data_IF_921057677972
#
_entry.id   IF_921057677972
#
_cell.length_a   1.000
_cell.length_b   1.000
_cell.length_c   1.000
_cell.angle_alpha   90.00
_cell.angle_beta   90.00
_cell.angle_gamma   90.00
#
_symmetry.space_group_name_H-M   'P 1'
#
loop_
_entity.id
_entity.type
_entity.pdbx_description
1 polymer ?
#
# COMPACT_ATOMS: atom_id res chain seq x y z
N UNK A 1 -49.77 8.12 -53.87
CA UNK A 1 -49.01 7.20 -53.31
C UNK A 1 -48.27 7.26 -52.11
N UNK A 2 -48.57 5.90 -51.31
CA UNK A 2 -48.23 6.19 -49.67
C UNK A 2 -46.91 5.95 -50.07
N UNK A 3 -46.23 6.33 -49.79
CA UNK A 3 -44.62 6.02 -49.73
C UNK A 3 -44.45 5.53 -48.51
N UNK A 4 -44.51 3.81 -48.44
CA UNK A 4 -43.72 2.80 -47.20
C UNK A 4 -42.48 3.58 -46.76
N UNK A 5 -43.20 3.61 -45.40
CA UNK A 5 -41.90 4.08 -44.54
C UNK A 5 -40.49 3.17 -44.67
N UNK A 6 -41.37 1.93 -44.42
CA UNK A 6 -39.56 1.09 -44.52
C UNK A 6 -38.78 0.64 -46.04
N UNK A 7 -39.77 1.14 -47.22
CA UNK A 7 -38.91 1.83 -48.44
C UNK A 7 -37.97 2.65 -48.05
N UNK A 8 -38.23 4.29 -47.59
CA UNK A 8 -37.60 5.08 -47.24
C UNK A 8 -36.59 4.70 -46.60
N UNK A 9 -36.62 3.98 -45.00
CA UNK A 9 -35.74 3.40 -44.46
C UNK A 9 -34.43 2.54 -45.40
N UNK A 10 -35.14 1.82 -46.09
CA UNK A 10 -33.75 1.07 -47.20
C UNK A 10 -33.16 1.39 -47.87
N UNK A 11 -33.73 2.52 -48.57
CA UNK A 11 -33.15 3.82 -49.18
C UNK A 11 -31.87 4.90 -48.65
N UNK A 12 -31.71 4.62 -47.57
CA UNK A 12 -31.10 5.60 -47.06
C UNK A 12 -30.03 5.05 -46.32
N UNK A 13 -30.28 3.61 -46.35
CA UNK A 13 -29.64 2.84 -45.47
C UNK A 13 -28.08 2.20 -47.19
N UNK A 14 -29.28 2.03 -48.33
CA UNK A 14 -28.44 2.03 -49.44
C UNK A 14 -27.60 3.20 -49.58
N UNK A 15 -27.72 4.51 -49.34
CA UNK A 15 -27.15 5.80 -49.84
C UNK A 15 -26.12 6.33 -49.08
N UNK A 16 -26.15 5.22 -47.46
CA UNK A 16 -25.05 5.65 -47.00
C UNK A 16 -24.28 4.64 -46.95
N UNK A 17 -24.18 3.60 -47.27
CA UNK A 17 -23.84 2.26 -47.65
C UNK A 17 -22.92 3.00 -49.02
N UNK A 18 -23.19 2.90 -49.64
CA UNK A 18 -22.32 3.63 -51.32
C UNK A 18 -21.66 5.03 -51.06
N UNK A 19 -22.44 5.74 -50.43
CA UNK A 19 -21.44 7.00 -49.54
C UNK A 19 -20.00 6.99 -49.14
N UNK A 20 -20.00 5.87 -47.96
CA UNK A 20 -19.14 5.22 -47.13
C UNK A 20 -18.15 4.43 -48.23
N UNK A 21 -18.58 3.56 -49.03
CA UNK A 21 -17.87 2.98 -50.18
C UNK A 21 -16.47 4.25 -50.67
N UNK A 22 -17.70 4.95 -51.56
CA UNK A 22 -16.46 5.96 -52.11
C UNK A 22 -15.42 7.03 -51.37
N UNK A 23 -16.18 7.30 -50.29
CA UNK A 23 -14.88 8.16 -49.36
C UNK A 23 -14.15 6.95 -48.48
N UNK A 24 -14.06 5.79 -49.15
CA UNK A 24 -13.34 4.96 -48.76
C UNK A 24 -11.53 4.77 -49.73
N UNK A 25 -11.99 5.09 -51.35
CA UNK A 25 -11.78 4.70 -52.14
C UNK A 25 -10.93 6.22 -52.34
N UNK A 26 -11.58 7.24 -51.93
CA UNK A 26 -11.06 8.52 -52.23
C UNK A 26 -9.69 9.16 -51.11
N UNK A 27 -9.28 8.18 -50.23
CA UNK A 27 -8.27 8.16 -49.40
C UNK A 27 -7.47 7.37 -49.23
N UNK A 28 -7.54 6.28 -50.10
CA UNK A 28 -6.42 4.79 -50.75
C UNK A 28 -5.78 5.91 -51.45
N UNK A 29 -4.91 6.50 -51.27
CA UNK A 29 -3.72 6.74 -52.13
C UNK A 29 -2.68 7.77 -51.62
N UNK A 30 -1.49 7.02 -51.02
CA UNK A 30 -0.18 7.36 -50.59
C UNK A 30 0.73 5.81 -50.23
N UNK A 31 1.19 5.21 -51.18
CA UNK A 31 2.33 4.01 -50.59
C UNK A 31 3.49 4.56 -50.71
N UNK A 32 4.23 4.21 -49.68
CA UNK A 32 5.75 4.59 -49.72
C UNK A 32 6.24 3.29 -49.69
N UNK A 33 7.26 2.78 -50.22
CA UNK A 33 8.32 2.10 -50.99
C UNK A 33 9.53 1.99 -49.74
N UNK A 34 9.82 0.54 -48.99
CA UNK A 34 11.05 0.81 -48.33
C UNK A 34 11.66 -0.10 -48.86
N UNK A 35 13.37 0.29 -49.78
CA UNK A 35 14.06 -0.88 -50.10
C UNK A 35 15.35 -1.18 -48.35
N UNK A 36 15.91 -2.36 -48.52
CA UNK A 36 16.49 -2.70 -47.70
C UNK A 36 17.90 -2.03 -47.62
N UNK A 37 18.44 -1.88 -46.10
CA UNK A 37 19.63 -1.36 -46.33
C UNK A 37 20.97 -2.34 -45.65
N UNK A 38 22.09 -2.63 -46.76
CA UNK A 38 22.99 -3.76 -46.62
C UNK A 38 24.27 -3.51 -45.33
N UNK A 39 24.74 -4.90 -44.69
CA UNK A 39 25.82 -4.73 -44.43
C UNK A 39 26.72 -4.33 -44.96
N UNK A 40 28.23 -3.88 -43.82
CA UNK A 40 29.80 -3.93 -44.56
C UNK A 40 30.12 -3.33 -43.27
N UNK A 41 31.20 -4.18 -42.58
CA UNK A 41 32.40 -3.72 -41.88
C UNK A 41 33.09 -2.51 -42.05
N UNK A 42 34.08 -2.34 -40.77
CA UNK A 42 35.21 -2.39 -40.71
C UNK A 42 35.86 -2.45 -39.62
N UNK A 43 37.24 -2.94 -39.32
CA UNK A 43 37.90 -2.90 -37.86
C UNK A 43 39.52 -1.99 -38.06
N UNK A 44 39.71 -1.55 -37.21
CA UNK A 44 40.79 -1.74 -36.72
C UNK A 44 41.20 -0.78 -35.19
N UNK A 45 42.12 -1.37 -34.24
CA UNK A 45 42.67 -0.74 -33.46
C UNK A 45 42.79 0.57 -32.74
N UNK A 46 42.72 0.73 -31.61
CA UNK A 46 43.43 1.84 -30.76
C UNK A 46 43.71 1.11 -29.49
N UNK A 47 44.70 0.97 -28.87
CA UNK A 47 46.02 1.39 -27.49
C UNK A 47 44.83 0.34 -26.28
N UNK A 48 45.78 0.12 -25.13
CA UNK A 48 45.82 -1.08 -23.98
C UNK A 48 45.47 -0.10 -22.81
N UNK A 49 45.29 1.34 -22.96
CA UNK A 49 44.16 2.30 -22.19
C UNK A 49 42.59 1.71 -22.08
N UNK A 50 42.17 1.03 -23.18
CA UNK A 50 40.90 0.71 -23.54
C UNK A 50 40.67 -0.65 -22.71
N UNK A 51 41.64 -1.72 -21.32
CA UNK A 51 41.73 -2.44 -20.64
C UNK A 51 41.04 -1.86 -19.28
N UNK A 52 40.97 -0.48 -18.81
CA UNK A 52 40.31 0.03 -17.85
C UNK A 52 38.51 0.37 -18.34
N UNK A 53 37.80 -0.10 -19.51
CA UNK A 53 36.38 -0.09 -19.77
C UNK A 53 35.98 -1.59 -19.79
N UNK A 54 36.58 -2.37 -19.14
CA UNK A 54 36.13 -3.50 -18.21
C UNK A 54 34.81 -3.35 -17.27
N UNK A 55 34.53 -2.19 -17.20
CA UNK A 55 32.76 -1.45 -16.96
C UNK A 55 32.22 -1.82 -17.31
N UNK A 56 32.16 -2.18 -18.93
CA UNK A 56 31.24 -2.24 -19.78
C UNK A 56 31.14 -3.84 -20.01
N UNK A 57 30.10 -4.69 -19.49
CA UNK A 57 29.94 -6.24 -19.65
C UNK A 57 27.94 -6.04 -18.87
N UNK A 58 27.19 -5.95 -19.08
CA UNK A 58 26.54 -5.86 -20.10
C UNK A 58 25.56 -5.20 -20.14
N UNK A 59 25.47 -3.66 -20.07
CA UNK A 59 23.75 -3.20 -20.58
C UNK A 59 23.36 -3.73 -21.66
N UNK A 60 22.60 -4.59 -22.08
CA UNK A 60 21.47 -5.14 -23.11
C UNK A 60 20.94 -3.33 -23.23
N UNK A 61 21.07 -2.63 -24.07
CA UNK A 61 20.62 -1.31 -24.46
C UNK A 61 18.98 -1.86 -24.42
N UNK A 62 18.14 -1.41 -23.20
CA UNK A 62 16.69 -0.81 -23.18
C UNK A 62 16.01 -0.83 -24.40
N UNK A 63 15.19 -1.92 -25.44
CA UNK A 63 14.86 -1.41 -26.33
C UNK A 63 13.32 -0.76 -26.16
N UNK A 64 12.66 -1.02 -24.94
CA UNK A 64 11.75 0.39 -24.68
C UNK A 64 12.05 1.71 -25.27
N UNK A 65 13.02 2.86 -25.60
CA UNK A 65 13.07 3.63 -25.52
C UNK A 65 13.39 4.24 -24.74
N UNK A 66 12.83 4.28 -23.39
CA UNK A 66 12.55 5.44 -22.49
C UNK A 66 13.71 5.78 -21.53
N UNK A 67 13.91 6.45 -20.63
CA UNK A 67 15.14 6.59 -19.96
C UNK A 67 14.50 5.79 -18.71
N UNK A 68 14.91 4.68 -19.07
CA UNK A 68 15.24 4.15 -17.15
C UNK A 68 15.90 4.91 -16.18
N UNK A 69 16.05 6.14 -16.01
CA UNK A 69 17.19 6.47 -15.51
C UNK A 69 16.34 6.56 -13.81
N UNK A 70 17.24 5.66 -12.99
CA UNK A 70 17.07 5.03 -11.34
C UNK A 70 16.66 6.42 -10.85
N UNK A 71 16.69 7.87 -11.57
CA UNK A 71 16.71 8.86 -11.10
C UNK A 71 15.08 9.17 -10.80
N UNK A 72 14.14 8.75 -11.83
CA UNK A 72 12.46 8.65 -12.08
C UNK A 72 11.91 8.04 -11.38
N UNK A 73 12.55 6.98 -10.95
CA UNK A 73 11.70 6.07 -9.88
C UNK A 73 12.13 6.57 -8.53
N UNK A 74 11.42 7.78 -7.86
CA UNK A 74 11.03 8.02 -6.45
C UNK A 74 12.76 8.67 -6.14
N UNK A 75 13.04 9.70 -6.25
CA UNK A 75 14.11 10.61 -5.60
C UNK A 75 12.87 11.58 -4.82
N UNK A 76 12.05 10.56 -3.23
CA UNK A 76 11.40 11.55 -2.39
C UNK A 76 10.24 10.85 -1.67
N UNK A 77 9.94 9.78 -2.22
CA UNK A 77 8.54 9.37 -1.68
C UNK A 77 9.08 7.72 -1.33
N UNK A 78 7.95 7.00 -0.68
CA UNK A 78 7.78 5.34 -1.00
C UNK A 78 6.82 5.00 -1.42
N UNK A 79 5.77 5.85 -1.78
CA UNK A 79 4.98 5.49 -3.11
C UNK A 79 4.71 6.39 -4.32
N UNK A 80 4.69 5.49 -4.99
CA UNK A 80 3.84 6.48 -6.35
C UNK A 80 2.88 7.49 -6.29
N UNK A 81 2.89 8.18 -7.45
CA UNK A 81 1.60 9.35 -7.52
C UNK A 81 0.66 8.60 -8.04
N UNK A 82 -0.47 8.90 -7.27
CA UNK A 82 -2.18 8.30 -6.93
C UNK A 82 -1.65 6.64 -6.87
N UNK A 83 -1.07 6.32 -6.39
CA UNK A 83 -0.71 4.85 -5.58
C UNK A 83 -1.15 4.87 -3.96
N UNK A 84 -2.04 4.34 -3.49
CA UNK A 84 -2.43 3.89 -1.87
C UNK A 84 -2.24 2.78 -1.56
N UNK A 85 -1.26 2.74 -0.70
CA UNK A 85 -1.25 1.33 0.69
C UNK A 85 -2.60 1.14 1.08
N UNK A 86 -3.03 -0.09 0.49
CA UNK A 86 -4.29 -1.01 1.18
C UNK A 86 -4.41 -1.52 2.26
N UNK A 87 -5.37 -1.69 3.19
CA UNK A 87 -5.12 -2.39 4.33
C UNK A 87 -5.93 -4.12 3.40
N UNK A 88 -4.87 -4.91 4.41
CA UNK A 88 -5.02 -6.30 4.15
C UNK A 88 -6.67 -6.98 3.86
N UNK A 89 -7.17 -6.80 3.04
CA UNK A 89 -8.70 -7.45 2.76
C UNK A 89 -8.48 -9.08 2.60
N UNK A 90 -8.81 -9.49 3.67
CA UNK A 90 -9.48 -11.22 3.07
C UNK A 90 -9.74 -11.79 1.81
N UNK A 91 -10.52 -10.55 1.29
CA UNK A 91 -10.72 -11.09 -0.46
C UNK A 91 -9.99 -10.88 -1.52
N UNK A 92 -9.08 -9.70 -1.03
CA UNK A 92 -8.12 -9.67 -2.10
C UNK A 92 -6.57 -10.44 -2.26
N UNK A 93 -6.38 -11.16 -0.94
CA UNK A 93 -5.59 -11.74 -0.66
C UNK A 93 -6.28 -13.11 -1.17
N UNK A 94 -7.41 -13.51 -1.08
CA UNK A 94 -7.88 -15.14 -1.71
C UNK A 94 -8.22 -14.99 -2.96
N UNK A 95 -8.61 -13.53 -3.82
CA UNK A 95 -8.60 -13.78 -5.18
C UNK A 95 -7.10 -13.53 -5.58
N UNK A 96 -6.56 -13.03 -5.51
CA UNK A 96 -4.77 -13.28 -5.31
C UNK A 96 -4.45 -14.78 -5.89
N UNK A 97 -4.52 -15.55 -4.36
CA UNK A 97 -3.72 -16.47 -4.42
C UNK A 97 -4.73 -17.49 -5.70
N UNK A 98 -5.97 -17.17 -5.59
CA UNK A 98 -6.34 -18.26 -6.94
C UNK A 98 -6.33 -17.67 -8.24
N UNK A 99 -5.60 -17.24 -8.84
CA UNK A 99 -5.26 -16.23 -10.11
C UNK A 99 -3.64 -16.92 -9.73
N UNK A 100 -3.04 -16.63 -8.80
CA UNK A 100 -1.38 -17.27 -9.06
C UNK A 100 -1.51 -18.82 -9.30
N UNK A 101 -2.47 -19.75 -8.09
CA UNK A 101 -2.78 -21.12 -8.58
C UNK A 101 -3.40 -21.43 -9.72
N UNK A 102 -3.83 -20.59 -10.25
CA UNK A 102 -4.78 -20.90 -11.84
C UNK A 102 -3.24 -21.13 -12.64
N UNK A 103 -2.39 -20.10 -12.94
CA UNK A 103 -1.56 -20.07 -13.43
C UNK A 103 -0.42 -20.72 -13.42
N UNK A 104 -0.52 -21.63 -12.51
CA UNK A 104 0.91 -22.08 -11.87
C UNK A 104 1.77 -21.58 -11.10
N UNK A 105 1.77 -20.21 -10.89
CA UNK A 105 3.25 -19.31 -10.40
C UNK A 105 3.81 -20.30 -8.95
N UNK A 106 5.03 -19.73 -9.12
CA UNK A 106 6.25 -19.97 -8.14
C UNK A 106 5.52 -19.58 -6.90
N UNK A 107 6.12 -19.99 -5.60
CA UNK A 107 6.13 -19.62 -4.72
C UNK A 107 7.82 -19.38 -4.45
N UNK A 108 8.16 -18.31 -3.43
CA UNK A 108 9.71 -18.40 -2.98
C UNK A 108 9.77 -17.64 -1.40
N UNK A 109 10.62 -17.17 -1.39
CA UNK A 109 10.99 -16.20 -0.02
C UNK A 109 10.71 -14.98 -0.21
N UNK A 110 10.57 -13.93 -1.50
CA UNK A 110 10.19 -12.83 -2.04
C UNK A 110 9.45 -13.17 -2.90
N UNK A 111 8.11 -12.30 -3.53
CA UNK A 111 7.22 -12.22 -4.42
C UNK A 111 6.27 -11.39 -4.53
N UNK A 112 6.44 -10.76 -5.83
CA UNK A 112 5.49 -9.36 -6.23
C UNK A 112 4.64 -10.00 -7.10
N UNK A 113 3.36 -9.71 -6.78
CA UNK A 113 2.79 -10.22 -7.84
C UNK A 113 1.61 -8.83 -8.23
N UNK A 114 1.26 -8.93 -9.51
CA UNK A 114 0.62 -7.79 -10.14
C UNK A 114 -0.80 -8.40 -10.75
N UNK A 115 -2.37 -7.55 -10.15
CA UNK A 115 -3.39 -8.33 -10.53
C UNK A 115 -4.23 -6.97 -11.28
N UNK A 116 -5.09 -7.66 -12.35
CA UNK A 116 -6.09 -6.56 -13.00
C UNK A 116 -7.30 -6.91 -12.82
N UNK A 117 -8.36 -6.24 -13.69
CA UNK A 117 -9.53 -6.84 -14.04
C UNK A 117 -10.01 -6.55 -15.09
N UNK A 118 -9.15 -6.58 -16.32
CA UNK A 118 -9.72 -6.08 -17.93
C UNK A 118 -8.39 -6.66 -18.54
N UNK A 119 -8.68 -6.92 -20.19
CA UNK A 119 -8.01 -7.43 -21.02
C UNK A 119 -6.85 -6.80 -21.99
N UNK A 120 -6.70 -5.41 -21.09
CA UNK A 120 -4.93 -4.57 -21.55
C UNK A 120 -4.00 -5.58 -20.67
N UNK A 121 -3.35 -4.90 -21.34
CA UNK A 121 -1.94 -5.78 -21.36
C UNK A 121 -1.23 -4.29 -20.23
N UNK A 122 -0.98 -4.90 -19.11
CA UNK A 122 0.03 -4.26 -17.78
C UNK A 122 0.85 -5.37 -17.52
N UNK A 123 1.94 -4.43 -17.64
CA UNK A 123 3.68 -5.06 -17.20
C UNK A 123 3.80 -4.70 -16.48
N UNK A 124 4.73 -5.85 -15.45
CA UNK A 124 5.07 -5.49 -14.39
C UNK A 124 6.50 -5.00 -13.94
N UNK A 125 7.31 -4.39 -13.59
CA UNK A 125 8.91 -3.72 -13.77
C UNK A 125 9.27 -4.11 -12.34
N UNK A 126 10.52 -4.18 -11.87
CA UNK A 126 11.26 -4.60 -10.92
C UNK A 126 12.93 -3.42 -11.31
N UNK A 127 13.00 -3.21 -10.20
CA UNK A 127 14.75 -2.59 -10.54
C UNK A 127 15.27 -2.88 -9.06
N UNK A 128 16.25 -3.79 -9.16
CA UNK A 128 16.86 -4.63 -8.16
C UNK A 128 18.25 -3.55 -7.34
N UNK A 129 18.36 -3.62 -6.53
CA UNK A 129 19.60 -3.10 -5.90
C UNK A 129 20.48 -3.02 -6.50
N UNK A 130 20.88 -4.16 -7.27
CA UNK A 130 22.32 -4.06 -8.29
C UNK A 130 22.20 -3.34 -9.33
N UNK A 131 20.67 -2.70 -9.50
CA UNK A 131 20.48 -1.41 -10.64
C UNK A 131 19.72 -2.72 -11.69
N UNK A 132 19.80 -4.06 -11.60
CA UNK A 132 19.22 -5.16 -12.49
C UNK A 132 17.69 -4.42 -13.24
N UNK A 133 17.65 -4.76 -14.29
CA UNK A 133 15.55 -4.51 -14.59
C UNK A 133 14.97 -6.05 -14.83
N UNK A 134 14.00 -6.24 -13.82
CA UNK A 134 13.49 -7.38 -14.62
C UNK A 134 11.90 -7.03 -15.03
N UNK A 135 11.84 -7.31 -15.83
CA UNK A 135 10.35 -7.22 -16.76
C UNK A 135 10.15 -7.91 -17.76
N UNK A 136 9.19 -7.75 -18.89
CA UNK A 136 8.99 -9.09 -19.71
C UNK A 136 9.80 -9.50 -20.72
N UNK A 137 10.79 -8.51 -21.24
CA UNK A 137 11.89 -9.04 -22.15
C UNK A 137 13.16 -9.17 -21.42
N UNK A 138 13.05 -8.64 -19.64
CA UNK A 138 14.45 -9.54 -19.03
C UNK A 138 13.70 -10.31 -17.90
N UNK A 139 12.91 -11.05 -18.04
CA UNK A 139 12.68 -12.08 -17.24
C UNK A 139 13.35 -12.22 -15.96
N UNK A 140 14.90 -12.51 -16.11
CA UNK A 140 15.58 -13.05 -15.13
C UNK A 140 17.00 -12.68 -14.49
N UNK A 141 16.98 -12.01 -13.32
CA UNK A 141 18.13 -11.64 -12.78
C UNK A 141 19.12 -12.28 -12.04
N UNK A 142 20.44 -11.61 -12.66
CA UNK A 142 21.55 -12.54 -12.03
C UNK A 142 21.45 -12.39 -10.40
N UNK A 143 20.52 -11.68 -9.55
CA UNK A 143 19.95 -11.73 -7.90
C UNK A 143 19.20 -13.15 -8.05
N UNK A 144 18.87 -13.86 -9.01
CA UNK A 144 18.21 -15.22 -8.87
C UNK A 144 16.57 -14.57 -9.05
N UNK A 145 15.97 -13.47 -8.98
CA UNK A 145 14.55 -13.28 -9.69
C UNK A 145 14.00 -13.59 -10.58
N UNK A 146 12.60 -13.90 -10.91
CA UNK A 146 12.14 -14.62 -12.07
C UNK A 146 10.79 -14.21 -12.07
N UNK A 147 10.56 -13.44 -13.39
CA UNK A 147 9.21 -13.01 -14.08
C UNK A 147 8.86 -14.34 -14.75
N UNK A 148 7.92 -15.29 -13.50
CA UNK A 148 7.63 -17.09 -13.82
C UNK A 148 6.58 -16.82 -14.85
N UNK A 149 5.11 -15.56 -14.05
CA UNK A 149 4.10 -15.40 -14.95
C UNK A 149 4.07 -13.93 -15.54
N UNK A 150 3.78 -13.96 -16.89
CA UNK A 150 3.61 -12.77 -17.90
C UNK A 150 2.01 -12.80 -18.57
N UNK A 151 1.19 -12.25 -17.85
CA UNK A 151 -0.37 -12.33 -18.86
C UNK A 151 -1.02 -11.27 -19.55
N UNK A 152 -1.67 -11.65 -20.82
CA UNK A 152 -2.22 -10.33 -21.33
C UNK A 152 -1.26 -9.82 -22.38
N UNK A 153 -0.21 -10.21 -22.82
CA UNK A 153 1.14 -9.80 -23.82
C UNK A 153 -0.32 -10.74 -25.09
N UNK A 154 -1.13 -11.43 -25.09
CA UNK A 154 -2.23 -11.48 -25.78
C UNK A 154 -3.26 -11.53 -24.82
N UNK A 155 -4.61 -10.85 -24.95
CA UNK A 155 -6.22 -10.63 -24.40
C UNK A 155 -6.41 -12.15 -24.18
N UNK A 156 -6.10 -12.67 -23.26
CA UNK A 156 -6.39 -14.20 -22.85
C UNK A 156 -6.86 -14.45 -22.00
N UNK A 157 -7.46 -13.26 -20.57
CA UNK A 157 -8.13 -13.46 -19.38
C UNK A 157 -8.48 -11.56 -19.27
N UNK A 158 -9.85 -11.76 -18.78
CA UNK A 158 -10.18 -11.00 -18.30
C UNK A 158 -9.66 -10.58 -16.85
N UNK A 159 -8.93 -11.43 -16.05
CA UNK A 159 -8.26 -11.59 -14.70
C UNK A 159 -7.15 -11.93 -14.88
N UNK A 160 -6.37 -11.39 -15.32
CA UNK A 160 -4.74 -11.46 -15.47
C UNK A 160 -4.18 -11.17 -13.76
N UNK A 161 -2.89 -11.71 -14.24
CA UNK A 161 -1.94 -11.82 -13.10
C UNK A 161 -0.67 -11.71 -13.68
N UNK A 162 0.14 -10.83 -13.23
CA UNK A 162 1.47 -11.43 -13.32
C UNK A 162 2.51 -11.32 -12.07
N UNK A 163 4.13 -12.36 -11.74
CA UNK A 163 4.48 -12.65 -10.82
C UNK A 163 5.79 -12.78 -11.24
N UNK A 164 6.84 -12.14 -10.08
CA UNK A 164 8.25 -12.23 -10.00
C UNK A 164 9.28 -12.66 -8.83
N UNK A 165 9.47 -13.38 -8.96
CA UNK A 165 9.21 -14.54 -7.52
C UNK A 165 10.77 -14.92 -7.38
N UNK A 166 11.45 -14.96 -5.80
CA UNK A 166 12.29 -15.38 -5.29
C UNK A 166 12.70 -16.50 -5.04
N UNK A 167 12.82 -17.69 -5.43
CA UNK A 167 13.06 -18.98 -4.71
C UNK A 167 13.64 -19.19 -3.52
N UNK A 168 15.01 -18.37 -3.40
CA UNK A 168 15.80 -18.39 -2.62
C UNK A 168 16.53 -17.12 -2.03
N UNK A 169 16.69 -16.82 -0.68
CA UNK A 169 17.08 -15.13 -0.43
C UNK A 169 17.40 -14.40 -1.40
N UNK A 170 16.68 -13.70 -1.64
CA UNK A 170 17.29 -12.26 -2.45
C UNK A 170 18.27 -11.51 -1.65
N UNK A 171 19.23 -10.85 -2.60
CA UNK A 171 20.06 -10.00 -1.78
C UNK A 171 19.57 -8.56 -1.27
N UNK A 172 20.65 -8.29 -0.46
CA UNK A 172 19.94 -7.16 0.41
C UNK A 172 20.39 -5.80 -0.29
N UNK A 173 18.86 -4.75 0.06
CA UNK A 173 19.00 -3.62 -0.52
C UNK A 173 17.67 -3.14 -0.54
N UNK A 174 17.79 -1.96 -1.76
CA UNK A 174 16.27 -1.58 -2.40
C UNK A 174 15.65 -1.85 -3.29
N UNK A 175 14.89 -2.67 -3.55
CA UNK A 175 13.77 -2.77 -4.54
C UNK A 175 12.84 -1.80 -5.21
N UNK A 176 12.71 -1.60 -6.59
CA UNK A 176 11.54 -0.25 -6.35
C UNK A 176 11.23 -1.24 -7.76
N UNK A 177 9.72 -0.97 -7.60
CA UNK A 177 8.54 -1.56 -8.54
C UNK A 177 7.62 -0.35 -9.21
N UNK A 178 7.44 -0.81 -10.58
CA UNK A 178 6.97 -0.02 -11.74
C UNK A 178 5.85 -0.68 -12.62
N UNK A 179 4.80 -0.15 -12.68
CA UNK A 179 3.84 -0.52 -13.75
C UNK A 179 3.97 0.14 -15.16
N UNK A 180 3.59 -0.57 -16.57
CA UNK A 180 3.52 0.07 -17.51
C UNK A 180 2.58 -0.48 -18.48
N UNK A 181 1.72 0.43 -18.44
CA UNK A 181 0.40 -0.17 -19.85
C UNK A 181 0.76 -0.31 -20.52
N UNK A 182 0.94 -1.29 -21.26
CA UNK A 182 1.90 -1.63 -22.56
C UNK A 182 1.03 -1.94 -23.67
N UNK A 183 -0.27 -2.27 -23.30
CA UNK A 183 -1.23 -1.77 -24.58
C UNK A 183 -2.65 -2.33 -24.18
N UNK A 184 -3.73 -1.70 -24.84
CA UNK A 184 -4.84 -1.61 -24.55
C UNK A 184 -5.34 -2.57 -26.05
N UNK A 185 -5.97 -3.50 -25.27
CA UNK A 185 -6.61 -4.55 -26.52
C UNK A 185 -8.06 -4.25 -25.83
N UNK A 186 -8.68 -4.05 -27.33
CA UNK A 186 -10.17 -3.33 -27.59
C UNK A 186 -10.77 -5.07 -27.68
N UNK A 187 -11.55 -4.96 -26.64
CA UNK A 187 -12.87 -6.49 -27.12
C UNK A 187 -14.24 -5.70 -25.86
N UNK A 188 -14.62 -4.69 -26.73
CA UNK A 188 -15.92 -4.29 -26.47
C UNK A 188 -16.76 -4.08 -27.13
N UNK A 189 -18.33 -4.83 -27.56
CA UNK A 189 -19.37 -4.54 -27.55
C UNK A 189 -19.82 -3.14 -28.78
N UNK A 190 -18.90 -2.53 -28.73
CA UNK A 190 -18.80 -1.41 -29.55
C UNK A 190 -17.70 -0.96 -30.33
N UNK A 191 -16.96 -1.89 -30.56
CA UNK A 191 -15.69 -1.63 -30.89
C UNK A 191 -16.23 -1.32 -32.94
N UNK A 192 -17.28 -1.86 -33.45
CA UNK A 192 -17.75 -1.59 -34.46
C UNK A 192 -18.11 0.44 -34.59
N UNK A 193 -18.60 1.05 -33.69
CA UNK A 193 -19.17 2.12 -33.79
C UNK A 193 -17.82 3.28 -32.93
N UNK A 194 -17.13 4.03 -33.53
CA UNK A 194 -16.12 5.11 -33.31
C UNK A 194 -16.35 5.35 -32.80
N UNK A 195 -17.93 6.70 -32.58
CA UNK A 195 -18.14 7.57 -31.93
C UNK A 195 -18.80 7.03 -30.76
N UNK A 196 -19.15 5.87 -30.27
CA UNK A 196 -19.51 5.92 -29.11
C UNK A 196 -18.24 4.92 -28.25
N UNK A 197 -17.56 4.41 -28.86
CA UNK A 197 -16.06 4.06 -28.30
C UNK A 197 -15.14 5.55 -27.85
N UNK A 198 -15.42 6.50 -28.08
CA UNK A 198 -14.33 7.48 -27.47
C UNK A 198 -15.16 8.13 -26.21
N UNK A 199 -16.70 7.67 -25.97
CA UNK A 199 -17.47 8.33 -24.48
C UNK A 199 -17.03 7.06 -23.57
N UNK A 200 -16.98 5.71 -23.69
CA UNK A 200 -16.74 4.63 -22.99
C UNK A 200 -15.71 4.23 -22.49
N UNK A 201 -14.52 4.72 -23.30
CA UNK A 201 -13.28 4.04 -23.42
C UNK A 201 -12.57 4.64 -22.00
N UNK A 202 -12.60 4.49 -21.02
CA UNK A 202 -11.54 4.86 -20.14
C UNK A 202 -10.25 4.29 -20.03
N UNK A 203 -9.32 4.80 -20.47
CA UNK A 203 -7.87 4.76 -21.09
C UNK A 203 -7.46 3.97 -19.58
N UNK A 204 -7.75 4.28 -18.42
CA UNK A 204 -7.46 3.69 -17.24
C UNK A 204 -7.51 2.35 -17.10
N UNK A 205 -6.81 1.52 -16.02
CA UNK A 205 -6.78 0.22 -15.96
C UNK A 205 -6.86 0.63 -13.94
N UNK A 206 -7.67 -0.30 -13.62
CA UNK A 206 -7.31 -0.50 -11.84
C UNK A 206 -6.37 -1.03 -11.77
N UNK A 207 -5.33 -1.77 -10.22
CA UNK A 207 -4.69 -2.68 -10.74
C UNK A 207 -4.05 -2.68 -8.94
N UNK A 208 -4.04 -4.00 -8.44
CA UNK A 208 -3.28 -4.14 -7.10
C UNK A 208 -2.27 -5.08 -7.50
N UNK A 209 -1.05 -4.89 -6.68
CA UNK A 209 0.34 -5.03 -5.97
C UNK A 209 0.48 -5.77 -5.50
N UNK A 210 0.76 -6.81 -5.13
CA UNK A 210 1.24 -7.16 -3.59
C UNK A 210 2.76 -7.47 -3.52
N UNK A 211 3.44 -7.01 -2.15
CA UNK A 211 4.71 -7.35 -2.06
C UNK A 211 4.26 -8.45 -0.74
N UNK A 212 5.37 -9.61 -1.18
CA UNK A 212 5.05 -10.84 0.30
C UNK A 212 6.79 -10.70 0.44
N UNK A 213 7.09 -10.69 1.73
CA UNK A 213 8.77 -10.49 2.49
C UNK A 213 8.45 -11.94 3.79
N UNK A 214 8.50 -13.22 3.72
CA UNK A 214 8.36 -14.29 4.39
C UNK A 214 6.90 -14.36 4.77
N UNK A 215 6.47 -13.66 5.76
CA UNK A 215 4.83 -13.92 6.58
C UNK A 215 4.15 -12.87 5.54
N UNK A 216 4.89 -11.63 5.63
CA UNK A 216 4.50 -10.45 5.60
C UNK A 216 3.82 -10.02 4.09
N UNK A 217 2.70 -9.62 3.89
CA UNK A 217 2.10 -9.77 2.37
C UNK A 217 1.81 -7.72 2.78
N UNK A 218 1.79 -6.95 2.17
CA UNK A 218 1.44 -5.62 2.07
C UNK A 218 0.47 -5.21 0.33
N UNK A 219 -0.53 -4.27 0.16
CA UNK A 219 -1.04 -4.56 -0.99
C UNK A 219 -0.90 -3.11 -1.41
N UNK A 220 -0.65 -2.50 -2.58
CA UNK A 220 -0.82 -1.54 -3.53
C UNK A 220 -1.85 -0.92 -4.21
N UNK A 221 -2.61 -0.50 -4.25
CA UNK A 221 -3.84 0.22 -5.27
C UNK A 221 -3.29 1.09 -5.90
N UNK A 222 -4.19 1.35 -7.06
CA UNK A 222 -4.15 2.78 -8.15
C UNK A 222 -4.49 2.03 -9.26
N UNK A 223 -4.70 3.40 -9.87
CA UNK A 223 -5.15 3.44 -11.81
C UNK A 223 -4.17 3.95 -12.76
N UNK A 224 -3.57 3.17 -13.47
CA UNK A 224 -2.73 3.47 -14.41
C UNK A 224 -3.78 3.40 -15.69
N UNK A 225 -3.16 5.02 -16.70
CA UNK A 225 -3.69 5.06 -17.92
C UNK A 225 -2.49 4.42 -19.20
N UNK A 226 -3.10 4.57 -20.04
CA UNK A 226 -1.65 4.50 -20.77
C UNK A 226 -0.98 5.66 -21.53
N UNK A 227 0.07 5.21 -20.75
CA UNK A 227 1.27 5.85 -21.64
C UNK A 227 2.61 5.27 -21.92
N UNK A 228 3.56 6.16 -22.39
CA UNK A 228 5.03 5.54 -22.54
C UNK A 228 5.82 5.77 -20.93
N UNK A 229 5.10 5.86 -20.09
CA UNK A 229 6.14 5.91 -18.92
C UNK A 229 5.95 4.71 -18.17
N UNK A 230 6.42 4.84 -17.00
CA UNK A 230 6.67 3.95 -15.99
C UNK A 230 6.13 4.57 -14.91
N UNK A 231 4.62 3.88 -14.18
CA UNK A 231 4.48 4.43 -13.42
C UNK A 231 5.47 4.03 -12.11
N UNK A 232 5.83 4.31 -10.99
CA UNK A 232 6.12 4.38 -10.16
C UNK A 232 5.01 3.48 -8.81
N UNK A 233 5.19 2.45 -8.57
CA UNK A 233 4.27 1.96 -7.05
C UNK A 233 4.81 2.16 -6.08
N UNK A 234 5.99 1.33 -5.77
CA UNK A 234 6.61 1.13 -4.05
C UNK A 234 7.98 1.02 -4.36
N UNK A 235 8.26 0.96 -3.14
CA UNK A 235 10.09 0.66 -2.62
C UNK A 235 9.89 -0.23 -1.56
N UNK A 236 10.77 -1.21 -1.45
CA UNK A 236 10.83 -1.75 -0.22
C UNK A 236 12.31 -2.58 0.00
N UNK A 237 13.25 -2.13 1.37
CA UNK A 237 14.27 -2.96 1.41
C UNK A 237 14.09 -4.35 1.86
N UNK A 238 15.18 -4.75 1.75
CA UNK A 238 15.73 -6.23 2.46
C UNK A 238 17.23 -6.53 3.33
N UNK A 239 17.08 -6.12 4.92
CA UNK A 239 18.42 -6.24 5.12
C UNK A 239 19.29 -7.46 5.14
N UNK A 240 20.36 -7.01 4.98
CA UNK A 240 21.62 -7.80 5.28
C UNK A 240 21.39 -8.86 6.67
N UNK A 241 21.42 -10.17 6.27
CA UNK A 241 21.76 -11.23 7.18
C UNK A 241 23.15 -10.86 7.27
N UNK A 242 23.75 -10.50 8.72
CA UNK A 242 24.76 -10.40 9.09
C UNK A 242 25.64 -11.71 9.52
N UNK A 243 26.38 -11.91 9.04
CA UNK A 243 27.44 -13.81 9.05
C UNK A 243 27.96 -13.17 10.49
N UNK A 244 26.92 -13.75 11.72
CA UNK A 244 27.14 -13.74 13.05
C UNK A 244 26.09 -14.47 13.60
N UNK A 245 26.61 -15.40 14.52
CA UNK A 245 26.08 -16.82 15.65
C UNK A 245 24.88 -17.61 14.89
N UNK A 246 25.92 -18.77 14.59
CA UNK A 246 25.25 -20.19 14.93
C UNK A 246 25.63 -20.48 16.39
N UNK A 247 23.91 -20.43 16.94
CA UNK A 247 23.72 -21.53 18.11
C UNK A 247 22.87 -20.23 19.07
N UNK A 248 21.75 -20.90 19.17
CA UNK A 248 20.16 -20.69 20.17
C UNK A 248 19.23 -19.83 19.50
N UNK A 249 18.06 -20.35 18.95
CA UNK A 249 17.01 -19.78 18.98
C UNK A 249 16.28 -19.04 20.01
N UNK A 250 14.90 -18.68 19.73
CA UNK A 250 14.70 -17.99 19.10
C UNK A 250 14.71 -16.02 19.75
N UNK A 251 15.24 -15.35 18.77
CA UNK A 251 14.92 -14.07 19.66
C UNK A 251 14.28 -13.16 18.36
N UNK A 252 13.03 -13.70 18.27
CA UNK A 252 11.91 -12.69 17.90
C UNK A 252 11.58 -11.47 18.81
N UNK A 253 11.54 -11.35 20.13
CA UNK A 253 10.79 -10.58 20.68
C UNK A 253 11.53 -9.28 20.83
N UNK A 254 12.84 -9.21 20.41
CA UNK A 254 13.90 -7.86 21.16
C UNK A 254 14.28 -6.96 19.71
N UNK A 255 13.65 -7.19 18.25
CA UNK A 255 13.67 -6.61 17.16
C UNK A 255 12.83 -5.19 17.14
N UNK A 256 11.20 -6.10 17.53
CA UNK A 256 10.53 -5.39 17.75
C UNK A 256 10.48 -3.37 18.08
N UNK A 257 10.75 -3.82 19.70
CA UNK A 257 11.11 -3.34 20.44
C UNK A 257 11.94 -2.33 20.22
N UNK A 258 13.47 -2.63 19.47
CA UNK A 258 14.18 -1.23 19.19
C UNK A 258 14.13 -0.52 17.89
N UNK A 259 12.92 -1.09 16.90
CA UNK A 259 12.42 -0.36 15.57
C UNK A 259 11.47 0.40 16.07
N UNK A 260 10.56 0.01 17.00
CA UNK A 260 9.66 0.89 17.30
C UNK A 260 10.13 2.24 18.71
N UNK A 261 10.93 2.07 19.22
CA UNK A 261 11.79 2.94 20.07
C UNK A 261 12.51 4.16 19.08
N UNK A 262 12.80 3.54 17.91
CA UNK A 262 13.88 4.30 16.96
C UNK A 262 12.78 5.54 16.39
N UNK A 263 11.43 5.04 15.74
CA UNK A 263 10.39 5.65 15.30
C UNK A 263 9.54 6.25 16.02
N UNK A 264 9.30 5.68 17.31
CA UNK A 264 8.37 6.74 18.10
C UNK A 264 9.80 7.99 18.64
N UNK A 265 10.90 7.77 18.17
CA UNK A 265 11.89 9.13 18.76
C UNK A 265 11.87 9.74 17.99
N UNK A 266 12.00 9.73 16.53
CA UNK A 266 11.83 10.31 14.87
C UNK A 266 10.88 11.40 15.06
N UNK A 267 9.37 10.89 15.23
CA UNK A 267 8.11 11.22 15.10
C UNK A 267 7.98 12.49 16.53
N UNK A 268 7.96 11.85 17.75
CA UNK A 268 8.49 12.86 18.71
C UNK A 268 9.38 13.70 19.15
N UNK A 269 10.92 13.83 17.68
CA UNK A 269 11.61 14.54 17.86
C UNK A 269 11.00 16.10 16.69
N UNK A 270 10.46 15.09 15.31
CA UNK A 270 9.38 16.11 14.61
C UNK A 270 8.69 16.83 15.05
N UNK A 271 7.47 16.30 15.82
CA UNK A 271 6.59 17.18 16.45
C UNK A 271 6.95 18.16 17.16
N UNK A 272 8.31 18.09 18.25
CA UNK A 272 8.59 19.02 18.95
C UNK A 272 9.50 20.16 18.19
N UNK A 273 9.91 20.01 16.70
CA UNK A 273 10.09 21.07 15.87
C UNK A 273 8.96 21.44 15.80
N UNK A 274 8.28 21.34 15.60
CA UNK A 274 6.78 21.63 14.54
C UNK A 274 5.60 22.44 15.76
N UNK A 275 6.19 22.19 16.85
CA UNK A 275 5.79 23.20 18.03
C UNK A 275 3.95 22.72 18.19
N UNK A 276 3.68 21.63 18.05
CA UNK A 276 2.54 20.85 18.48
C UNK A 276 2.50 19.71 19.37
N UNK A 277 3.99 19.60 20.46
CA UNK A 277 3.77 18.82 21.38
C UNK A 277 3.12 19.44 22.71
N UNK A 278 1.77 18.75 22.85
CA UNK A 278 1.26 18.85 23.97
C UNK A 278 2.13 17.92 25.20
N UNK A 279 2.75 18.77 26.26
CA UNK A 279 3.95 17.31 26.90
C UNK A 279 3.12 16.65 27.91
N UNK A 280 1.88 17.14 28.11
CA UNK A 280 0.64 16.50 29.04
C UNK A 280 0.20 15.18 28.76
N UNK A 281 -0.34 14.68 29.59
CA UNK A 281 -0.96 12.93 29.35
C UNK A 281 -2.12 13.43 30.11
N UNK A 282 -3.09 13.01 29.16
CA UNK A 282 -4.80 12.65 29.82
C UNK A 282 -5.51 11.35 29.30
N UNK A 283 -6.00 11.08 30.85
CA UNK A 283 -7.12 9.88 30.86
C UNK A 283 -8.91 10.61 31.01
N UNK A 284 -9.26 9.89 29.85
CA UNK A 284 -10.67 10.39 30.06
C UNK A 284 -11.48 9.23 29.94
N UNK A 285 -12.25 9.08 30.69
CA UNK A 285 -13.60 8.01 30.78
C UNK A 285 -14.70 8.68 30.90
N UNK A 286 -15.73 7.92 29.48
CA UNK A 286 -16.98 8.70 29.33
C UNK A 286 -18.21 7.66 28.95
N UNK A 287 -18.89 7.80 29.75
CA UNK A 287 -20.61 7.03 29.50
C UNK A 287 -21.58 7.62 29.05
N UNK A 288 -22.63 6.96 28.51
CA UNK A 288 -23.68 7.80 28.27
C UNK A 288 -25.01 6.70 29.14
N UNK A 289 -25.05 6.66 30.27
CA UNK A 289 -25.78 6.05 31.40
C UNK A 289 -25.82 6.90 32.92
N UNK A 290 -27.19 6.58 33.08
CA UNK A 290 -26.96 7.15 34.68
C UNK A 290 -26.00 6.23 35.63
N UNK A 291 -25.59 5.15 35.69
CA UNK A 291 -24.55 4.52 36.17
C UNK A 291 -23.86 5.16 36.74
N UNK A 292 -22.82 5.32 37.46
CA UNK A 292 -22.35 5.51 38.39
C UNK A 292 -20.39 4.50 38.67
N UNK A 293 -19.90 5.42 37.55
CA UNK A 293 -18.28 4.86 36.97
C UNK A 293 -17.39 5.74 37.68
N UNK A 294 -16.50 4.98 38.40
CA UNK A 294 -15.20 5.54 38.64
C UNK A 294 -13.72 5.46 37.90
N UNK A 295 -13.34 6.27 37.25
CA UNK A 295 -11.50 6.58 36.60
C UNK A 295 -10.94 5.89 37.91
N UNK A 296 -10.25 4.75 37.79
CA UNK A 296 -8.46 4.91 38.22
C UNK A 296 -7.51 4.74 37.69
N UNK A 297 -6.42 5.58 37.26
CA UNK A 297 -5.13 5.22 36.51
C UNK A 297 -4.27 5.37 37.94
N UNK A 298 -3.64 3.66 37.24
CA UNK A 298 -2.57 3.46 38.38
C UNK A 298 -1.04 4.19 37.67
N UNK A 299 -0.39 4.60 38.29
CA UNK A 299 1.02 4.82 37.97
C UNK A 299 2.06 3.56 37.84
N UNK A 300 3.28 3.78 36.94
CA UNK A 300 4.27 2.48 37.19
C UNK A 300 4.67 2.15 38.55
N UNK A 301 4.85 3.25 39.57
CA UNK A 301 5.35 3.01 40.48
C UNK A 301 4.18 2.73 42.07
N UNK A 302 3.30 2.56 41.05
CA UNK A 302 2.25 1.89 42.10
C UNK A 302 1.14 3.03 42.74
N UNK A 303 1.23 4.51 42.15
CA UNK A 303 0.49 5.28 42.80
C UNK A 303 -0.95 6.01 42.17
N UNK A 304 -2.06 5.43 42.47
CA UNK A 304 -3.81 5.37 42.26
C UNK A 304 -4.11 6.73 41.94
N UNK A 305 -4.48 7.26 40.94
CA UNK A 305 -4.96 8.74 41.00
C UNK A 305 -6.42 8.03 40.62
N UNK A 306 -7.30 8.81 41.62
CA UNK A 306 -8.83 8.47 41.23
C UNK A 306 -9.77 9.70 41.86
N UNK A 307 -10.78 9.70 41.72
CA UNK A 307 -11.62 10.43 42.62
C UNK A 307 -11.33 10.60 43.88
N UNK A 308 -10.91 9.56 44.80
CA UNK A 308 -10.69 9.22 46.00
C UNK A 308 -9.42 9.50 46.49
N UNK A 309 -8.41 9.57 45.25
CA UNK A 309 -7.02 10.18 45.86
C UNK A 309 -6.84 10.95 44.27
N UNK A 310 -7.29 12.24 44.15
CA UNK A 310 -6.94 12.80 43.35
C UNK A 310 -5.91 13.84 43.18
N UNK A 311 -4.72 13.30 43.77
CA UNK A 311 -3.60 14.06 43.91
C UNK A 311 -2.23 12.83 43.33
N UNK A 312 -1.89 12.54 42.78
CA UNK A 312 -1.11 11.58 42.24
C UNK A 312 0.23 12.49 42.99
N UNK A 313 1.06 11.44 43.63
CA UNK A 313 2.65 11.62 44.08
C UNK A 313 3.69 12.11 43.39
N UNK A 314 3.11 11.85 42.15
CA UNK A 314 3.91 11.73 40.66
C UNK A 314 3.65 13.31 39.83
N UNK A 315 2.29 13.62 40.40
CA UNK A 315 2.54 15.62 39.78
C UNK A 315 0.80 15.04 38.83
N UNK A 316 0.13 13.86 38.81
CA UNK A 316 -1.20 13.73 37.84
C UNK A 316 -2.48 14.07 38.99
N UNK A 317 -3.40 14.61 38.68
CA UNK A 317 -4.40 15.28 38.98
C UNK A 317 -5.82 14.00 38.15
N UNK A 318 -6.53 14.17 39.47
CA UNK A 318 -8.23 13.89 39.08
C UNK A 318 -8.48 15.28 38.92
N UNK A 319 -9.60 15.45 37.52
CA UNK A 319 -10.29 17.17 37.42
C UNK A 319 -11.49 17.16 38.32
N UNK A 320 -11.27 17.46 39.82
CA UNK A 320 -12.27 17.52 40.67
C UNK A 320 -13.16 18.82 40.02
N UNK A 321 -12.32 19.56 39.65
CA UNK A 321 -13.65 20.44 39.47
C UNK A 321 -14.42 20.83 38.10
N UNK A 322 -13.62 20.46 36.89
CA UNK A 322 -14.65 19.83 35.73
C UNK A 322 -15.27 18.67 36.12
N UNK A 323 -15.52 18.14 37.18
CA UNK A 323 -16.36 16.66 37.54
C UNK A 323 -17.77 17.44 37.51
N UNK A 324 -19.15 16.51 37.06
CA UNK A 324 -19.68 16.83 36.55
C UNK A 324 -20.52 15.17 36.58
N UNK A 325 -22.22 14.59 37.69
CA UNK A 325 -22.13 14.06 37.95
C UNK A 325 -23.26 13.32 36.84
N UNK A 326 -23.41 14.54 36.19
CA UNK A 326 -24.74 14.30 35.34
C UNK A 326 -24.02 13.89 33.73
N UNK A 327 -23.03 14.10 33.39
CA UNK A 327 -22.10 14.16 32.13
C UNK A 327 -21.59 13.11 31.82
N UNK A 328 -21.01 12.61 32.77
CA UNK A 328 -20.70 10.61 32.93
C UNK A 328 -19.16 11.19 32.76
N UNK A 329 -18.34 12.13 32.55
CA UNK A 329 -17.28 11.69 31.88
C UNK A 329 -16.22 12.30 33.83
N UNK A 330 -15.02 11.30 33.50
CA UNK A 330 -14.05 11.94 34.37
C UNK A 330 -12.88 11.88 33.79
N UNK A 331 -11.80 12.84 34.40
CA UNK A 331 -10.66 13.32 33.44
C UNK A 331 -9.15 13.09 34.82
N UNK A 332 -8.12 12.23 34.18
CA UNK A 332 -7.34 12.25 34.90
C UNK A 332 -5.96 13.00 34.28
N UNK A 333 -5.31 13.49 34.73
CA UNK A 333 -4.18 14.53 33.85
C UNK A 333 -2.71 15.09 34.29
N UNK A 334 -1.83 14.56 33.97
CA UNK A 334 -0.21 14.82 34.17
C UNK A 334 -0.01 16.97 32.89
N UNK A 335 -0.07 17.94 33.89
CA UNK A 335 0.49 18.95 33.15
C UNK A 335 1.82 18.75 32.08
N UNK A 336 2.94 18.68 32.96
CA UNK A 336 3.96 18.04 32.29
C UNK A 336 4.89 16.85 33.10
N UNK A 337 5.71 16.01 32.52
CA UNK A 337 6.57 15.20 32.64
C UNK A 337 6.19 14.03 33.82
N UNK A 338 5.28 13.48 33.14
CA UNK A 338 4.54 12.06 33.68
C UNK A 338 5.50 11.00 34.00
N UNK A 339 5.89 10.61 34.77
CA UNK A 339 6.35 8.85 35.23
C UNK A 339 6.61 8.28 33.71
N UNK A 340 7.70 7.56 33.62
CA UNK A 340 8.26 6.73 32.46
C UNK A 340 7.72 5.28 32.80
N UNK A 341 7.08 4.76 32.34
CA UNK A 341 6.91 3.35 32.53
C UNK A 341 4.94 3.22 32.02
N UNK A 342 4.31 2.00 32.22
CA UNK A 342 3.40 1.50 32.10
C UNK A 342 2.27 1.80 33.12
N UNK A 343 0.69 2.53 32.87
CA UNK A 343 -0.16 2.94 33.18
C UNK A 343 -1.26 1.83 33.11
N UNK A 344 -1.89 1.57 34.33
CA UNK A 344 -3.26 1.00 34.14
C UNK A 344 -4.06 1.62 34.53
N UNK A 345 -5.11 1.61 33.21
CA UNK A 345 -6.71 2.53 33.34
C UNK A 345 -7.82 1.36 33.96
N UNK A 346 -8.25 1.48 35.10
CA UNK A 346 -9.44 0.84 35.88
C UNK A 346 -10.99 1.58 35.64
N UNK A 347 -11.63 0.81 35.67
CA UNK A 347 -13.40 1.39 35.88
C UNK A 347 -13.71 0.59 36.49
N UNK A 348 -14.56 1.09 37.27
CA UNK A 348 -15.24 0.82 38.46
C UNK A 348 -16.89 0.99 38.33
N UNK A 349 -17.81 0.31 39.18
CA UNK A 349 -19.27 0.22 39.58
C UNK A 349 -19.23 0.54 40.64
N UNK A 350 -19.78 1.80 41.16
CA UNK A 350 -20.01 2.30 42.80
C UNK A 350 -21.70 1.70 43.15
N UNK A 351 -22.77 2.13 42.61
CA UNK A 351 -24.16 1.97 42.64
C UNK A 351 -24.26 0.38 42.84
N UNK A 352 -24.40 0.10 44.04
CA UNK A 352 -25.80 -1.25 44.25
C UNK A 352 -27.08 -1.09 44.78
N UNK A 353 -27.63 -2.16 44.10
CA UNK A 353 -29.14 -2.59 44.53
C UNK A 353 -29.92 -1.79 43.65
N UNK A 354 -30.20 -2.28 42.21
CA UNK A 354 -31.29 -1.75 41.64
C UNK A 354 -30.92 -1.86 39.87
N UNK A 355 -30.16 -1.24 39.33
CA UNK A 355 -29.70 -1.29 37.86
C UNK A 355 -29.19 -2.45 37.62
N UNK A 356 -30.26 -3.25 36.64
CA UNK A 356 -30.06 -4.36 36.03
C UNK A 356 -29.70 -3.71 34.56
N UNK A 357 -28.22 -4.13 34.03
CA UNK A 357 -27.60 -4.28 32.88
C UNK A 357 -26.17 -3.89 32.61
N UNK A 358 -25.32 -3.95 31.67
CA UNK A 358 -24.53 -2.98 31.12
C UNK A 358 -24.23 -2.05 30.99
N UNK A 359 -23.19 -1.07 31.56
CA UNK A 359 -22.68 0.18 31.00
C UNK A 359 -21.74 0.02 29.98
N UNK A 360 -22.19 0.42 28.94
CA UNK A 360 -20.97 1.01 28.18
C UNK A 360 -20.22 2.12 28.43
N UNK A 361 -18.82 2.03 28.55
CA UNK A 361 -18.07 2.77 28.70
C UNK A 361 -16.97 3.28 27.18
N UNK A 362 -16.13 4.21 27.25
CA UNK A 362 -15.14 4.51 26.40
C UNK A 362 -14.29 5.48 27.11
N UNK A 363 -13.12 4.72 27.26
CA UNK A 363 -12.08 5.55 27.94
C UNK A 363 -10.95 6.49 26.03
N UNK A 364 -10.87 7.23 26.53
CA UNK A 364 -9.75 8.48 25.42
C UNK A 364 -8.52 8.91 26.40
N UNK A 365 -7.07 8.41 25.55
CA UNK A 365 -6.08 8.49 26.27
C UNK A 365 -5.52 9.00 25.46
N UNK A 366 -5.05 10.44 25.75
CA UNK A 366 -4.20 11.81 25.58
C UNK A 366 -2.40 11.21 25.62
N UNK A 367 -1.99 10.55 25.33
CA UNK A 367 -0.42 10.75 25.43
C UNK A 367 0.66 11.61 24.84
N UNK A 368 0.58 12.97 25.08
CA UNK A 368 1.64 13.92 24.40
C UNK A 368 1.21 14.34 23.15
N UNK A 369 -0.19 13.87 22.61
CA UNK A 369 -0.64 14.30 21.28
C UNK A 369 -0.53 12.86 20.61
N UNK A 370 -0.23 11.74 20.80
CA UNK A 370 -0.98 10.40 20.49
C UNK A 370 -2.71 9.88 21.67
N UNK A 371 -3.19 10.23 20.45
CA UNK A 371 -4.79 10.11 20.86
C UNK A 371 -4.85 8.40 20.35
N UNK A 372 -5.80 8.04 21.32
CA UNK A 372 -6.07 6.42 21.62
C UNK A 372 -7.49 6.29 22.19
N UNK A 373 -8.05 5.84 21.81
CA UNK A 373 -9.30 5.53 21.98
C UNK A 373 -9.92 3.76 22.83
N UNK A 374 -10.40 3.52 23.70
CA UNK A 374 -10.97 2.18 24.46
C UNK A 374 -12.41 1.70 24.26
N UNK A 375 -13.28 1.33 23.90
CA UNK A 375 -14.38 0.84 24.10
C UNK A 375 -14.44 -0.25 25.44
N UNK A 376 -15.83 -0.28 26.43
CA UNK A 376 -16.09 -1.36 27.01
C UNK A 376 -16.96 -1.58 27.40
N UNK A 377 -17.52 -2.47 28.32
CA UNK A 377 -18.90 -2.65 28.85
C UNK A 377 -18.53 -3.54 30.25
N UNK A 378 -19.22 -2.42 31.51
CA UNK A 378 -18.88 -2.89 32.71
C UNK A 378 -20.62 -3.43 33.55
N UNK A 379 -20.52 -4.92 34.03
CA UNK A 379 -21.84 -4.58 34.76
C UNK A 379 -22.01 -4.12 35.79
N UNK A 380 -23.33 -4.13 36.19
CA UNK A 380 -23.76 -3.49 37.32
C UNK A 380 -23.42 -4.15 39.02
N UNK A 381 -22.47 -5.04 38.92
CA UNK A 381 -22.41 -5.93 40.34
C UNK A 381 -21.43 -5.34 41.11
N UNK A 382 -20.98 -3.97 40.69
CA UNK A 382 -20.05 -3.47 41.85
C UNK A 382 -18.55 -3.75 41.15
N UNK A 383 -18.67 -5.01 40.22
CA UNK A 383 -17.07 -5.05 39.41
C UNK A 383 -16.37 -4.09 39.17
N UNK A 384 -14.37 -4.19 39.05
CA UNK A 384 -14.08 -3.42 38.45
C UNK A 384 -13.55 -4.25 37.47
N UNK A 385 -13.09 -3.30 35.93
CA UNK A 385 -11.87 -3.55 34.85
C UNK A 385 -11.44 -2.93 34.50
N UNK A 386 -10.19 -4.06 34.22
CA UNK A 386 -8.73 -3.00 33.69
C UNK A 386 -9.29 -2.95 32.02
N UNK A 387 -9.55 -1.44 32.02
CA UNK A 387 -9.91 -1.07 30.71
C UNK A 387 -9.00 -0.77 29.04
N UNK A 388 -7.42 -0.81 30.45
CA UNK A 388 -6.38 -0.96 29.36
C UNK A 388 -4.97 -0.60 29.64
N UNK A 389 -4.10 -0.73 28.80
CA UNK A 389 -2.87 0.17 29.56
C UNK A 389 -2.39 1.37 28.84
N UNK A 390 -1.36 2.01 28.97
CA UNK A 390 -0.64 2.95 28.12
C UNK A 390 0.70 2.81 28.63
N UNK A 391 2.10 2.99 27.90
CA UNK A 391 3.05 3.45 28.22
C UNK A 391 3.38 5.12 27.66
N UNK A 392 4.41 5.68 28.47
CA UNK A 392 4.64 6.88 28.55
C UNK A 392 6.34 6.52 28.61
N UNK A 393 6.63 7.26 27.68
CA UNK A 393 8.65 7.43 27.36
C UNK A 393 9.18 8.43 27.95
#
# INVERSE_FOLDING_TARGET
VAIDLLSVVIIVIVLAATLHGIYRIARSGKRRIILPSTRTNLPEHISEGARARRRRSGSRRDRSLVPTTTETLGVGSSLGEGVQEAEVSSRDVSVLEKRLEREGAKRGAVQISLMWNNWNDLDLHLITPSGEHIYHDNRKSTCGGELDIDMNFKPTSKTPVENIVWTRTPPAGVYRIGIRHYKIHKRGLFSWAPLLSRLHMRNATDFTVSVSIGESKRFYEGTIEKSNDLQFVAKFAIAELGEGDEEGAPREAAIEEAEEFSEAKEVDALRRRVGTVQDGVSVTLNWDSSSDLGLSVVSPDGDVISFFSPDGSTGGSFDIDGYNPNEGMQVVSWSKDPPVGIYSVKVQHFEAEGEEGDTEFTVSINNRGDVGEISGTISSDGSQVEAGTFEVS
#
